data_IF_830569103106
#
_entry.id   IF_830569103106
#
_cell.length_a   1.000
_cell.length_b   1.000
_cell.length_c   1.000
_cell.angle_alpha   90.00
_cell.angle_beta   90.00
_cell.angle_gamma   90.00
#
_symmetry.space_group_name_H-M   'P 1'
#
loop_
_entity.id
_entity.type
_entity.pdbx_description
1 polymer ?
#
# COMPACT_ATOMS: atom_id res chain seq x y z
N UNK A 1 32.74 -6.49 3.77
CA UNK A 1 31.96 -6.34 2.69
C UNK A 1 31.14 -5.48 3.04
N UNK A 2 30.91 -4.34 2.95
CA UNK A 2 29.81 -3.15 3.36
C UNK A 2 28.79 -2.91 2.98
N UNK A 3 27.75 -3.34 3.00
CA UNK A 3 26.64 -3.22 2.87
C UNK A 3 26.29 -1.57 3.16
N UNK A 4 26.54 -0.46 2.51
CA UNK A 4 26.39 1.20 2.74
C UNK A 4 24.60 1.05 2.73
N UNK A 5 23.97 1.41 3.93
CA UNK A 5 22.36 1.91 4.10
C UNK A 5 22.16 2.80 2.59
N UNK A 6 20.99 2.94 2.34
CA UNK A 6 20.49 3.93 1.56
C UNK A 6 20.44 5.08 1.95
N UNK A 7 21.28 5.97 2.29
CA UNK A 7 21.50 7.01 2.24
C UNK A 7 20.95 7.66 0.68
N UNK A 8 19.97 8.06 0.72
CA UNK A 8 19.11 9.24 0.15
C UNK A 8 17.35 9.72 0.52
N UNK A 9 17.77 10.66 0.40
CA UNK A 9 16.44 11.55 1.36
C UNK A 9 15.80 10.92 1.93
N UNK A 10 15.18 11.72 3.56
CA UNK A 10 14.46 10.97 4.68
C UNK A 10 12.89 10.32 4.14
N UNK A 11 12.77 9.36 3.47
CA UNK A 11 11.28 8.83 2.82
C UNK A 11 11.63 7.27 2.82
N UNK A 12 10.98 7.17 4.27
CA UNK A 12 10.03 5.65 4.66
C UNK A 12 9.33 4.83 3.77
N UNK A 13 9.81 3.82 3.57
CA UNK A 13 8.77 2.84 2.84
C UNK A 13 8.06 1.93 4.07
N UNK A 14 6.87 2.11 3.74
CA UNK A 14 6.13 0.90 4.75
C UNK A 14 5.61 -0.06 3.42
N UNK A 15 5.97 -1.33 3.95
CA UNK A 15 5.16 -2.61 3.22
C UNK A 15 4.26 -3.38 3.81
N UNK A 16 3.45 -3.75 3.40
CA UNK A 16 2.27 -4.76 3.12
C UNK A 16 2.66 -5.77 2.45
N UNK A 17 2.56 -7.13 2.99
CA UNK A 17 2.48 -8.22 2.20
C UNK A 17 2.00 -9.41 2.67
N UNK A 18 0.92 -10.43 2.55
CA UNK A 18 0.89 -11.73 2.93
C UNK A 18 1.77 -12.38 3.06
N UNK A 19 2.66 -12.93 2.46
CA UNK A 19 3.93 -13.54 2.30
C UNK A 19 5.10 -13.10 2.54
N UNK A 20 5.64 -13.30 4.23
CA UNK A 20 6.27 -12.89 5.09
C UNK A 20 7.62 -13.11 4.28
N UNK A 21 8.16 -14.59 3.38
CA UNK A 21 9.34 -14.30 2.55
C UNK A 21 9.48 -13.49 1.69
N UNK A 22 8.82 -12.69 0.98
CA UNK A 22 8.91 -11.48 -0.26
C UNK A 22 9.18 -9.84 0.47
N UNK A 23 8.28 -9.80 2.09
CA UNK A 23 8.97 -9.17 2.79
C UNK A 23 10.41 -8.84 3.24
N UNK A 24 10.52 -10.23 3.09
CA UNK A 24 12.36 -10.08 3.66
C UNK A 24 13.72 -8.78 3.09
N UNK A 25 13.40 -9.23 1.94
CA UNK A 25 14.46 -8.45 1.03
C UNK A 25 14.22 -7.17 0.82
N UNK A 26 12.68 -6.51 1.48
CA UNK A 26 12.96 -5.00 1.85
C UNK A 26 12.89 -4.55 2.88
N UNK A 27 12.83 -5.53 3.76
CA UNK A 27 13.19 -5.05 5.30
C UNK A 27 14.83 -4.98 5.02
N UNK A 28 15.17 -5.99 4.62
CA UNK A 28 16.84 -5.82 4.32
C UNK A 28 17.32 -4.22 3.52
N UNK A 29 16.44 -3.82 3.40
CA UNK A 29 16.75 -2.79 2.38
C UNK A 29 16.26 -1.39 3.05
N UNK A 30 15.83 -1.32 4.34
CA UNK A 30 15.38 -0.51 5.70
C UNK A 30 13.59 -0.10 5.71
N UNK A 31 12.82 -1.54 4.71
CA UNK A 31 11.58 -0.82 4.97
C UNK A 31 10.96 -1.43 6.27
N UNK A 32 10.05 -0.73 6.67
CA UNK A 32 9.19 -0.51 7.55
C UNK A 32 8.05 -1.62 7.10
N UNK A 33 7.68 -3.06 7.74
CA UNK A 33 6.83 -3.72 7.69
C UNK A 33 5.44 -3.08 8.77
N UNK A 34 4.07 -3.01 8.07
CA UNK A 34 2.94 -3.56 8.50
C UNK A 34 1.85 -4.43 8.51
N UNK A 35 1.66 -4.51 9.67
CA UNK A 35 0.26 -5.69 9.70
C UNK A 35 -0.68 -5.89 8.63
N UNK A 36 -0.75 -4.56 8.90
CA UNK A 36 -2.38 -4.50 7.67
C UNK A 36 -2.25 -3.36 6.78
N UNK A 37 -3.03 -3.17 5.23
CA UNK A 37 -3.07 -2.12 4.58
C UNK A 37 -3.10 -0.78 4.98
N UNK A 38 -4.20 -0.70 6.21
CA UNK A 38 -4.38 0.82 6.77
C UNK A 38 -3.42 1.10 7.50
N UNK A 39 -2.35 0.38 8.03
CA UNK A 39 -1.38 0.98 8.97
C UNK A 39 -0.03 1.10 7.41
N UNK A 40 -0.44 0.36 6.89
CA UNK A 40 0.87 0.88 5.79
C UNK A 40 0.71 2.17 5.24
N UNK A 41 -0.69 2.62 5.23
CA UNK A 41 -1.27 3.53 4.45
C UNK A 41 -1.78 4.71 5.58
N UNK A 42 -1.31 4.78 6.69
CA UNK A 42 -1.46 5.83 8.08
C UNK A 42 -0.66 7.11 7.73
N UNK A 43 0.86 6.49 6.87
CA UNK A 43 1.87 7.87 7.28
C UNK A 43 2.54 7.92 5.41
N UNK A 44 1.75 7.17 5.21
CA UNK A 44 2.44 7.34 3.65
C UNK A 44 1.65 8.34 2.42
N UNK A 45 2.57 9.27 2.19
CA UNK A 45 1.84 10.75 1.04
C UNK A 45 1.46 9.83 0.01
N UNK A 46 2.26 8.45 -0.95
CA UNK A 46 1.59 7.63 -1.86
C UNK A 46 1.94 6.37 -1.22
N UNK A 47 0.57 5.80 -1.75
CA UNK A 47 0.08 4.36 -1.63
C UNK A 47 0.08 3.43 -2.84
N UNK A 48 1.20 2.56 -2.85
CA UNK A 48 0.97 1.75 -4.43
C UNK A 48 0.99 0.35 -4.08
N UNK A 49 -0.42 -0.12 -4.58
CA UNK A 49 -1.23 -1.23 -4.63
C UNK A 49 -0.82 -1.72 -5.97
N UNK A 50 -0.31 -3.37 -5.93
CA UNK A 50 -0.08 -4.47 -6.56
C UNK A 50 -0.52 -5.62 -6.62
N UNK A 51 -1.88 -6.19 -6.75
CA UNK A 51 -2.48 -7.66 -6.34
C UNK A 51 -2.70 -8.14 -7.45
N UNK A 52 -3.17 -9.80 -7.53
CA UNK A 52 -3.49 -10.36 -8.28
C UNK A 52 -5.13 -10.55 -9.17
N UNK A 53 -5.64 -9.81 -8.58
CA UNK A 53 -7.09 -9.96 -8.98
C UNK A 53 -7.97 -8.80 -8.14
N UNK A 54 -9.42 -8.84 -8.89
CA UNK A 54 -10.57 -7.54 -8.32
C UNK A 54 -10.85 -7.97 -6.81
N UNK A 55 -10.68 -9.54 -6.36
CA UNK A 55 -10.91 -9.45 -5.08
C UNK A 55 -9.75 -9.44 -4.16
N UNK A 56 -8.52 -9.72 -4.61
CA UNK A 56 -7.26 -9.64 -3.74
C UNK A 56 -7.17 -7.40 -3.72
N UNK A 57 -7.49 -7.00 -4.77
CA UNK A 57 -7.82 -5.52 -4.59
C UNK A 57 -8.52 -4.70 -3.64
N UNK A 58 -9.81 -5.72 -3.44
CA UNK A 58 -11.06 -4.90 -2.99
C UNK A 58 -10.39 -4.62 -1.46
N UNK A 59 -9.98 -6.50 -1.11
CA UNK A 59 -9.51 -6.61 0.55
C UNK A 59 -8.32 -5.76 0.74
N UNK A 60 -7.27 -5.31 -0.16
CA UNK A 60 -6.17 -4.03 0.21
C UNK A 60 -7.03 -2.96 0.79
N UNK A 61 -7.71 -2.47 -0.31
CA UNK A 61 -8.55 -1.02 -0.02
C UNK A 61 -9.57 -0.79 0.41
N UNK A 62 -10.58 -2.08 0.69
CA UNK A 62 -11.87 -0.95 1.06
C UNK A 62 -12.07 -2.26 2.03
N UNK A 63 -11.63 -3.43 2.62
CA UNK A 63 -11.96 -4.58 3.79
C UNK A 63 -12.14 -3.55 5.11
N UNK A 64 -13.09 -3.63 5.69
CA UNK A 64 -13.56 -2.52 6.57
C UNK A 64 -13.25 -2.15 7.53
N UNK A 65 -12.24 -3.14 8.01
CA UNK A 65 -11.10 -3.27 9.20
C UNK A 65 -9.87 -2.86 9.07
N UNK A 66 -9.13 -3.05 7.88
CA UNK A 66 -7.71 -3.05 7.66
C UNK A 66 -7.73 -3.15 6.53
N UNK A 67 -8.54 -2.43 5.54
CA UNK A 67 -8.44 -1.28 4.19
C UNK A 67 -7.72 -0.49 4.05
N UNK A 68 -6.86 -0.30 2.76
CA UNK A 68 -5.73 1.00 3.13
C UNK A 68 -6.70 2.49 3.07
N UNK A 69 -7.69 2.51 2.89
CA UNK A 69 -8.86 3.51 2.57
C UNK A 69 -8.90 4.29 3.90
N UNK A 70 -9.10 3.53 5.32
CA UNK A 70 -9.06 3.74 6.32
C UNK A 70 -7.58 4.08 7.13
N UNK A 71 -6.68 4.21 6.64
CA UNK A 71 -5.33 4.83 7.06
C UNK A 71 -4.82 5.89 5.93
N UNK A 72 -5.67 6.39 4.96
CA UNK A 72 -5.18 7.93 3.95
C UNK A 72 -5.54 8.91 4.46
N UNK A 73 -4.43 9.56 4.62
CA UNK A 73 -4.08 10.61 4.83
C UNK A 73 -4.84 11.88 3.60
N UNK A 74 -4.77 13.09 4.68
CA UNK A 74 -5.48 14.35 3.28
C UNK A 74 -4.57 14.63 2.10
N UNK A 75 -5.22 14.53 1.40
CA UNK A 75 -4.29 14.72 0.13
C UNK A 75 -3.07 14.02 -0.19
N UNK A 76 -3.03 12.46 -0.30
CA UNK A 76 -2.44 11.15 -0.39
C UNK A 76 -2.55 10.77 -1.73
N UNK A 77 -2.27 10.63 -2.22
CA UNK A 77 -2.13 10.02 -3.69
C UNK A 77 -2.06 7.99 -3.56
N UNK A 78 -3.43 7.40 -4.09
CA UNK A 78 -3.41 6.05 -4.24
C UNK A 78 -3.06 6.22 -5.61
N UNK A 79 -2.14 4.68 -5.56
CA UNK A 79 -2.00 4.31 -6.90
C UNK A 79 -2.20 2.80 -6.95
N UNK A 80 -4.01 2.05 -7.73
CA UNK A 80 -3.97 1.38 -8.31
C UNK A 80 -2.86 0.33 -9.61
N UNK A 81 -1.75 -0.42 -9.40
CA UNK A 81 -1.19 -0.63 -10.93
C UNK A 81 -1.39 -2.21 -11.11
N UNK A 82 -2.73 -2.74 -10.45
CA UNK A 82 -3.12 -4.11 -10.75
C UNK A 82 -3.37 -4.38 -11.80
N UNK A 83 -3.86 -5.32 -12.87
CA UNK A 83 -4.76 -5.43 -13.80
C UNK A 83 -5.91 -5.83 -13.88
N UNK A 84 -6.90 -4.88 -13.63
CA UNK A 84 -8.23 -5.27 -12.55
C UNK A 84 -9.64 -5.05 -13.93
N UNK A 85 -10.69 -5.13 -13.81
CA UNK A 85 -12.02 -4.85 -14.75
C UNK A 85 -11.76 -3.59 -14.39
N UNK A 86 -12.80 -2.70 -15.13
CA UNK A 86 -12.97 -0.90 -15.47
C UNK A 86 -13.89 -1.11 -14.31
N UNK A 87 -14.85 -1.72 -13.87
CA UNK A 87 -15.73 -1.97 -13.12
C UNK A 87 -15.51 -1.59 -11.80
N UNK A 88 -14.16 -2.00 -11.36
CA UNK A 88 -13.55 -1.98 -10.32
C UNK A 88 -13.26 -0.85 -9.71
N UNK A 89 -12.29 -0.20 -10.90
CA UNK A 89 -11.23 0.60 -10.97
C UNK A 89 -12.10 2.07 -10.84
N UNK A 90 -13.00 2.04 -11.20
CA UNK A 90 -14.31 3.28 -11.33
C UNK A 90 -15.02 3.11 -10.02
N UNK A 91 -15.74 1.64 -9.32
CA UNK A 91 -15.93 1.83 -7.52
C UNK A 91 -14.91 2.29 -6.74
N UNK A 92 -13.37 2.14 -7.26
CA UNK A 92 -12.34 2.30 -6.13
C UNK A 92 -12.01 3.33 -6.16
N UNK A 93 -11.75 4.41 -7.81
CA UNK A 93 -11.57 5.56 -7.72
C UNK A 93 -13.09 6.54 -6.61
N UNK A 94 -14.20 6.22 -6.86
CA UNK A 94 -15.30 6.90 -6.22
C UNK A 94 -15.09 6.42 -4.54
N UNK A 95 -14.54 5.20 -4.26
CA UNK A 95 -14.19 5.20 -2.80
C UNK A 95 -13.20 5.77 -2.32
N UNK A 96 -12.47 6.10 -2.84
CA UNK A 96 -11.17 7.22 -2.69
C UNK A 96 -11.46 8.63 -2.33
N UNK A 97 -12.34 8.71 -3.35
CA UNK A 97 -12.84 10.09 -3.67
C UNK A 97 -13.77 10.71 -2.53
N UNK A 98 -14.30 10.10 -2.04
CA UNK A 98 -15.30 10.20 -0.37
C UNK A 98 -14.61 10.50 0.42
N UNK A 99 -13.00 9.66 0.54
CA UNK A 99 -12.54 9.88 2.38
C UNK A 99 -11.72 11.24 2.28
N UNK A 100 -11.78 12.23 0.92
CA UNK A 100 -10.99 13.27 1.01
C UNK A 100 -9.58 12.89 0.95
#
# INVERSE_FOLDING_TARGET
MSSTPLDNCDRFLTCHECTEAKVLPLLDRGAIYAQTPQQAAAQADIIISMTTDDRASRSVWLDPDTGAVNGLRAGAIAIESSTLTVDWTQELAAAIDRQG
#
